data_IF_720758526450
#
_entry.id   IF_720758526450
#
_cell.length_a   1.000
_cell.length_b   1.000
_cell.length_c   1.000
_cell.angle_alpha   90.00
_cell.angle_beta   90.00
_cell.angle_gamma   90.00
#
_symmetry.space_group_name_H-M   'P 1'
#
loop_
_entity.id
_entity.type
_entity.pdbx_description
1 polymer ?
#
# COMPACT_ATOMS: atom_id res chain seq x y z
N UNK A 1 13.52 0.73 9.01
CA UNK A 1 14.90 1.98 8.65
C UNK A 1 14.79 2.84 9.93
N UNK A 2 16.01 3.22 10.40
CA UNK A 2 15.73 4.58 11.65
C UNK A 2 15.94 5.64 11.02
N UNK A 3 14.68 6.57 11.20
CA UNK A 3 14.50 8.12 10.93
C UNK A 3 16.10 8.54 10.91
N UNK A 4 16.95 9.38 9.71
CA UNK A 4 17.43 10.29 10.09
C UNK A 4 18.76 9.45 9.26
N UNK A 5 19.07 8.24 9.03
CA UNK A 5 19.77 7.88 8.29
C UNK A 5 20.42 8.04 6.78
N UNK A 6 21.32 9.06 6.62
CA UNK A 6 21.39 9.51 5.40
C UNK A 6 22.26 7.85 4.33
N UNK A 7 21.53 7.87 3.13
CA UNK A 7 22.11 6.41 2.01
C UNK A 7 23.14 7.28 1.15
N UNK A 8 23.52 5.90 0.66
CA UNK A 8 24.76 6.64 -0.34
C UNK A 8 25.14 5.60 -1.39
N UNK A 9 24.06 4.72 -1.85
CA UNK A 9 23.55 3.48 -2.94
C UNK A 9 22.66 3.95 -4.09
N UNK A 10 23.21 3.87 -5.28
CA UNK A 10 21.85 4.08 -6.43
C UNK A 10 21.77 2.78 -6.95
N UNK A 11 21.21 2.08 -6.70
CA UNK A 11 20.18 1.43 -7.46
C UNK A 11 18.90 1.35 -8.16
N UNK A 12 18.56 0.51 -9.26
CA UNK A 12 16.95 0.25 -9.74
C UNK A 12 17.15 1.33 -11.36
N UNK A 13 15.79 1.25 -11.72
CA UNK A 13 15.73 1.68 -13.07
C UNK A 13 16.18 3.13 -13.27
N UNK A 14 16.65 4.03 -13.91
CA UNK A 14 16.63 5.39 -13.95
C UNK A 14 15.44 6.25 -14.04
N UNK A 15 14.00 5.92 -14.77
CA UNK A 15 13.46 6.64 -14.77
C UNK A 15 12.45 6.88 -13.22
N UNK A 16 12.58 5.93 -12.03
CA UNK A 16 11.90 6.12 -10.90
C UNK A 16 13.10 6.89 -10.13
N UNK A 17 14.59 7.37 -10.53
CA UNK A 17 15.25 7.64 -9.68
C UNK A 17 15.17 9.25 -9.10
N UNK A 18 15.00 9.58 -7.86
CA UNK A 18 14.98 11.06 -7.45
C UNK A 18 16.29 11.91 -7.92
N UNK A 19 15.82 13.15 -8.26
CA UNK A 19 16.47 14.22 -8.80
C UNK A 19 17.96 14.07 -7.99
N UNK A 20 17.67 14.31 -6.56
CA UNK A 20 19.27 14.18 -5.31
C UNK A 20 19.77 12.79 -5.45
N UNK A 21 19.30 11.57 -5.96
CA UNK A 21 19.89 10.21 -6.10
C UNK A 21 20.79 10.45 -7.54
N UNK A 22 19.95 10.83 -8.37
CA UNK A 22 20.76 11.45 -9.86
C UNK A 22 22.20 12.52 -9.38
N UNK A 23 21.86 13.34 -8.67
CA UNK A 23 23.01 14.26 -7.86
C UNK A 23 23.96 13.55 -7.16
N UNK A 24 23.82 12.65 -7.21
CA UNK A 24 25.15 11.94 -5.65
C UNK A 24 24.80 12.58 -4.24
N UNK A 25 24.03 13.24 -4.03
CA UNK A 25 23.26 13.67 -2.71
C UNK A 25 23.46 12.99 -1.56
N UNK A 26 23.68 12.91 -0.40
CA UNK A 26 23.46 12.37 0.58
C UNK A 26 21.47 12.49 0.53
N UNK A 27 20.80 11.59 0.93
CA UNK A 27 19.37 11.64 0.75
C UNK A 27 18.81 10.51 2.05
N UNK A 28 17.37 11.26 2.24
CA UNK A 28 16.22 10.39 2.89
C UNK A 28 15.85 9.47 2.71
N UNK A 29 15.69 8.07 2.52
CA UNK A 29 15.40 6.77 1.72
C UNK A 29 13.50 6.99 1.58
N UNK A 30 13.12 7.41 2.46
CA UNK A 30 11.50 8.12 2.57
C UNK A 30 11.25 8.84 1.20
N UNK A 31 11.88 9.57 1.64
CA UNK A 31 11.61 10.45 0.36
C UNK A 31 11.89 10.54 -0.78
N UNK A 32 13.10 9.38 -1.04
CA UNK A 32 13.40 8.74 -2.49
C UNK A 32 12.08 8.06 -2.72
N UNK A 33 11.64 7.29 -1.88
CA UNK A 33 10.46 6.42 -2.01
C UNK A 33 8.76 7.03 -2.20
N UNK A 34 9.04 7.92 -2.02
CA UNK A 34 7.89 8.71 -2.12
C UNK A 34 7.97 9.62 -4.02
N UNK A 35 8.90 9.79 -3.87
CA UNK A 35 9.38 10.37 -5.45
C UNK A 35 9.10 9.04 -6.52
N UNK A 36 9.43 8.00 -5.98
CA UNK A 36 9.17 6.69 -7.31
C UNK A 36 8.08 6.61 -6.83
N UNK A 37 7.28 6.25 -6.13
CA UNK A 37 5.70 6.03 -5.85
C UNK A 37 4.90 7.49 -6.50
N UNK A 38 5.47 8.35 -6.99
CA UNK A 38 4.49 9.79 -7.55
C UNK A 38 4.83 9.24 -9.31
N UNK A 39 5.96 8.91 -9.28
CA UNK A 39 6.28 8.32 -10.90
C UNK A 39 5.23 6.97 -11.16
N UNK A 40 5.57 6.24 -10.26
CA UNK A 40 4.21 5.13 -10.32
C UNK A 40 2.97 5.81 -10.51
N UNK A 41 2.29 5.75 -9.41
CA UNK A 41 1.12 6.89 -9.50
C UNK A 41 0.59 7.51 -10.93
N UNK A 42 1.90 8.29 -11.21
CA UNK A 42 1.77 8.68 -12.39
C UNK A 42 1.74 8.18 -13.96
N UNK A 43 2.17 6.78 -14.08
CA UNK A 43 2.16 6.48 -14.98
C UNK A 43 1.16 5.03 -14.62
N UNK A 44 0.39 4.68 -13.57
CA UNK A 44 -0.79 4.12 -13.47
C UNK A 44 -1.85 4.49 -13.89
N UNK A 45 -1.77 6.01 -13.98
CA UNK A 45 -3.18 6.84 -14.15
C UNK A 45 -3.23 7.61 -15.20
N UNK A 46 -2.17 7.52 -15.96
CA UNK A 46 -1.89 7.70 -17.79
C UNK A 46 -1.04 7.22 -18.33
N UNK A 47 -0.75 5.98 -18.00
CA UNK A 47 -0.62 4.92 -19.02
C UNK A 47 1.18 5.18 -19.59
N UNK A 48 1.44 6.28 -19.08
CA UNK A 48 3.13 7.10 -19.63
C UNK A 48 3.48 7.16 -18.97
N UNK A 49 5.21 7.24 -18.89
CA UNK A 49 6.19 8.00 -17.58
C UNK A 49 6.51 9.22 -17.74
N UNK A 50 6.44 9.89 -16.59
CA UNK A 50 6.41 11.64 -16.61
C UNK A 50 7.52 11.68 -17.11
N UNK A 51 8.98 10.90 -16.78
CA UNK A 51 9.67 11.33 -17.38
C UNK A 51 10.40 10.28 -18.55
N UNK A 52 10.49 10.35 -19.86
CA UNK A 52 11.03 9.20 -20.63
C UNK A 52 11.71 10.00 -21.79
N UNK A 53 12.92 8.79 -21.60
CA UNK A 53 14.15 9.44 -23.80
C UNK A 53 14.79 8.67 -23.45
N UNK A 54 14.93 8.01 -25.22
CA UNK A 54 16.27 7.34 -25.62
C UNK A 54 17.37 7.61 -24.90
N UNK A 55 18.08 8.63 -24.36
CA UNK A 55 19.27 9.09 -23.95
C UNK A 55 19.68 9.39 -22.47
N UNK A 56 19.77 8.32 -21.50
CA UNK A 56 19.90 8.79 -20.52
C UNK A 56 20.50 10.32 -19.57
N UNK A 57 21.42 10.55 -20.55
CA UNK A 57 21.61 12.00 -20.19
C UNK A 57 20.74 13.15 -20.33
N UNK A 58 19.95 13.11 -21.53
CA UNK A 58 18.89 13.59 -21.54
C UNK A 58 17.53 12.90 -20.43
N UNK A 59 17.45 12.27 -20.36
CA UNK A 59 16.43 11.75 -18.81
C UNK A 59 16.46 12.40 -17.97
N UNK A 60 18.20 12.46 -17.28
CA UNK A 60 18.58 12.81 -15.67
C UNK A 60 18.82 14.68 -15.65
N UNK A 61 18.53 15.34 -17.15
CA UNK A 61 18.33 16.31 -17.08
C UNK A 61 16.46 16.71 -17.59
N UNK A 62 15.53 15.64 -17.29
CA UNK A 62 14.38 15.98 -17.74
C UNK A 62 14.23 16.07 -16.17
N UNK A 63 14.21 14.91 -15.55
CA UNK A 63 14.46 14.75 -14.07
C UNK A 63 14.73 15.57 -12.95
N UNK A 64 16.55 16.40 -13.21
CA UNK A 64 16.83 17.65 -12.85
C UNK A 64 15.79 18.79 -12.69
N UNK A 65 15.81 19.27 -13.70
CA UNK A 65 14.59 20.57 -14.34
C UNK A 65 13.50 20.25 -13.73
N UNK A 66 12.73 18.75 -13.23
CA UNK A 66 11.61 18.09 -13.15
C UNK A 66 10.62 18.73 -14.24
N UNK A 67 10.93 18.13 -15.44
CA UNK A 67 10.02 18.58 -16.41
C UNK A 67 8.96 17.53 -17.07
N UNK A 68 8.03 17.62 -16.26
CA UNK A 68 6.62 16.57 -17.19
C UNK A 68 5.12 17.71 -17.07
N UNK A 69 4.34 16.95 -17.64
CA UNK A 69 3.27 17.25 -18.34
C UNK A 69 2.42 16.51 -17.28
N UNK A 70 1.14 17.59 -16.91
CA UNK A 70 -0.26 16.59 -16.16
C UNK A 70 -1.39 16.43 -17.19
N UNK A 71 -1.42 15.39 -17.60
CA UNK A 71 -2.82 15.24 -18.64
C UNK A 71 -3.73 15.75 -17.99
N UNK A 72 -4.65 16.43 -19.26
CA UNK A 72 -5.91 16.62 -18.72
C UNK A 72 -7.53 15.57 -17.95
N UNK A 73 -7.08 14.47 -18.59
CA UNK A 73 -7.28 13.27 -18.50
C UNK A 73 -7.71 13.05 -16.34
N UNK A 74 -6.58 13.50 -16.00
CA UNK A 74 -6.41 13.30 -14.37
C UNK A 74 -7.45 14.12 -13.96
N UNK A 75 -8.04 13.87 -12.43
CA UNK A 75 -8.91 14.59 -11.85
C UNK A 75 -7.50 15.71 -11.00
N UNK A 76 -8.12 17.23 -10.58
CA UNK A 76 -7.41 17.72 -10.06
C UNK A 76 -6.74 17.40 -8.55
N UNK A 77 -7.37 16.73 -7.94
CA UNK A 77 -6.50 16.34 -6.42
C UNK A 77 -5.84 14.80 -7.05
N UNK A 78 -5.94 14.41 -8.04
CA UNK A 78 -4.87 13.77 -8.89
C UNK A 78 -3.64 14.52 -8.98
N UNK A 79 -3.62 15.34 -9.93
CA UNK A 79 -2.48 15.89 -10.69
C UNK A 79 -2.04 16.99 -9.36
N UNK A 80 -3.00 17.54 -7.92
CA UNK A 80 -1.97 17.97 -7.18
C UNK A 80 -1.36 16.60 -5.60
N UNK A 81 -2.00 15.82 -6.06
CA UNK A 81 -1.00 15.05 -5.29
C UNK A 81 0.36 14.42 -6.13
N UNK A 82 0.30 14.09 -7.47
CA UNK A 82 1.29 13.69 -8.12
C UNK A 82 2.32 15.26 -8.43
N UNK A 83 2.15 16.06 -8.05
CA UNK A 83 2.30 17.59 -7.79
C UNK A 83 3.15 17.75 -7.01
N UNK A 84 2.83 17.30 -5.21
CA UNK A 84 3.51 17.24 -4.12
C UNK A 84 4.35 16.30 -4.36
N UNK A 85 4.09 14.72 -4.44
CA UNK A 85 5.11 13.94 -4.65
C UNK A 85 6.53 14.23 -5.60
N UNK A 86 6.06 14.61 -6.88
CA UNK A 86 7.58 15.21 -7.74
C UNK A 86 8.24 16.45 -7.56
N UNK A 87 8.26 16.61 -6.30
CA UNK A 87 9.10 18.06 -5.76
C UNK A 87 10.07 17.74 -6.13
N UNK A 88 10.95 18.50 -7.37
CA UNK A 88 12.34 18.60 -6.92
C UNK A 88 12.91 18.46 -5.74
N UNK A 89 12.67 19.56 -4.78
CA UNK A 89 13.39 19.46 -3.33
C UNK A 89 12.81 18.68 -2.38
N UNK A 90 13.69 17.52 -2.21
CA UNK A 90 13.36 16.41 -1.22
C UNK A 90 11.94 16.82 0.14
N UNK A 91 12.46 18.19 0.22
CA UNK A 91 12.58 19.16 1.75
C UNK A 91 11.18 19.64 1.69
N UNK A 92 10.58 20.08 0.07
CA UNK A 92 9.52 20.49 -0.12
C UNK A 92 8.52 18.84 -0.50
N UNK A 93 8.58 17.84 -0.43
CA UNK A 93 8.16 16.72 -0.82
C UNK A 93 7.06 16.29 -0.17
N UNK A 94 5.77 15.92 -0.26
CA UNK A 94 5.17 15.55 0.94
C UNK A 94 5.65 14.42 1.31
N UNK A 95 5.18 14.06 2.68
CA UNK A 95 5.04 13.04 3.75
C UNK A 95 4.22 12.06 3.35
N UNK A 96 4.89 10.95 3.78
CA UNK A 96 3.78 9.91 4.27
C UNK A 96 2.51 10.12 5.50
N UNK A 97 2.58 10.99 6.26
CA UNK A 97 1.45 11.31 7.31
C UNK A 97 0.59 12.48 6.69
N UNK A 98 1.31 13.15 5.42
CA UNK A 98 0.30 13.99 4.57
C UNK A 98 -0.39 13.57 3.13
N UNK A 99 0.49 12.68 2.39
CA UNK A 99 -0.08 12.00 1.81
C UNK A 99 -1.42 10.76 2.33
N UNK A 100 -1.41 10.30 3.79
CA UNK A 100 -2.71 10.05 4.03
C UNK A 100 -3.64 10.89 4.50
N UNK A 101 -3.54 12.11 4.50
CA UNK A 101 -4.48 13.47 4.56
C UNK A 101 -5.23 13.88 3.59
N UNK A 102 -4.35 13.41 2.16
CA UNK A 102 -4.55 14.00 1.03
C UNK A 102 -6.01 14.02 0.45
N UNK A 103 -6.47 14.83 -0.13
CA UNK A 103 -7.98 14.76 -0.61
C UNK A 103 -8.07 13.41 -1.15
N UNK A 104 -7.00 13.26 -2.68
CA UNK A 104 -7.41 11.68 -3.23
C UNK A 104 -6.92 10.77 -2.92
N UNK A 105 -6.34 10.70 -1.75
CA UNK A 105 -6.04 9.16 -0.78
C UNK A 105 -7.41 9.54 0.36
N UNK A 106 -7.60 10.45 0.83
CA UNK A 106 -8.99 10.39 1.11
C UNK A 106 -10.47 9.82 0.71
N UNK A 107 -10.77 10.19 0.14
CA UNK A 107 -11.88 10.41 -0.78
C UNK A 107 -11.80 8.11 -1.11
N UNK A 108 -10.78 7.77 -1.09
CA UNK A 108 -10.83 6.34 -1.43
C UNK A 108 -10.53 5.56 -0.12
N UNK A 109 -11.05 6.51 1.18
CA UNK A 109 -10.78 5.95 2.32
C UNK A 109 -11.78 5.00 2.70
N UNK A 110 -12.65 4.61 2.28
CA UNK A 110 -13.98 3.85 2.40
C UNK A 110 -13.26 2.29 1.78
N UNK A 111 -12.42 2.50 1.09
CA UNK A 111 -11.98 1.07 0.24
C UNK A 111 -10.48 0.94 1.12
N UNK A 112 -9.96 2.05 2.02
CA UNK A 112 -8.88 1.81 3.00
C UNK A 112 -9.41 1.33 4.21
N UNK A 113 -10.21 2.09 4.89
CA UNK A 113 -10.86 0.76 5.77
C UNK A 113 -11.28 0.06 5.77
N UNK A 114 -11.90 -0.45 4.24
CA UNK A 114 -11.70 -2.07 4.15
C UNK A 114 -10.93 -2.30 4.49
N UNK A 115 -9.17 -2.32 3.73
CA UNK A 115 -8.10 -2.62 3.69
C UNK A 115 -7.58 -2.64 5.03
N UNK A 116 -7.65 -1.83 6.05
CA UNK A 116 -7.52 -1.29 7.66
C UNK A 116 -8.13 -2.02 8.15
N UNK A 117 -9.43 -2.88 7.86
CA UNK A 117 -9.54 -4.21 8.65
C UNK A 117 -8.63 -5.40 8.17
N UNK A 118 -8.12 -5.00 7.07
CA UNK A 118 -6.51 -5.55 6.52
C UNK A 118 -5.35 -5.51 7.66
N UNK A 119 -5.67 -4.92 8.69
CA UNK A 119 -4.49 -4.91 9.74
C UNK A 119 -4.03 -5.66 10.55
N UNK A 120 -5.16 -6.26 10.73
CA UNK A 120 -5.40 -7.64 11.07
C UNK A 120 -4.45 -8.63 10.03
N UNK A 121 -3.73 -8.73 9.12
CA UNK A 121 -3.07 -9.68 8.73
C UNK A 121 -1.76 -9.91 8.98
N UNK A 122 -1.33 -9.05 9.28
CA UNK A 122 0.30 -8.93 9.92
C UNK A 122 0.66 -8.34 11.52
N UNK A 123 -0.37 -7.81 12.11
CA UNK A 123 -0.25 -7.47 13.60
C UNK A 123 -0.49 -8.67 14.51
N UNK A 124 0.38 -8.87 15.83
CA UNK A 124 -0.46 -9.76 16.47
C UNK A 124 -1.50 -9.79 16.60
N UNK A 125 -2.36 -11.19 16.69
CA UNK A 125 -3.27 -11.86 16.92
C UNK A 125 -3.71 -11.23 18.36
N UNK A 126 -4.32 -10.43 18.10
CA UNK A 126 -4.86 -9.88 19.92
C UNK A 126 -6.45 -10.04 20.24
N UNK A 127 -7.25 -10.35 18.86
CA UNK A 127 -8.15 -11.12 19.29
C UNK A 127 -8.62 -12.42 18.35
N UNK A 128 -8.33 -13.09 18.81
CA UNK A 128 -9.02 -14.62 17.86
C UNK A 128 -10.34 -14.46 17.91
N UNK A 129 -10.59 -14.87 16.47
CA UNK A 129 -12.35 -15.37 16.35
C UNK A 129 -12.59 -16.53 16.38
N UNK A 130 -13.59 -17.12 17.42
CA UNK A 130 -13.43 -17.69 18.03
C UNK A 130 -14.75 -18.67 16.68
N UNK A 131 -15.32 -18.15 15.59
CA UNK A 131 -15.96 -19.10 14.08
C UNK A 131 -14.66 -19.70 13.48
N UNK A 132 -13.66 -18.87 13.39
CA UNK A 132 -12.70 -19.11 12.73
C UNK A 132 -11.97 -20.63 13.75
N UNK A 133 -12.10 -20.99 14.86
CA UNK A 133 -11.32 -22.00 15.61
C UNK A 133 -12.39 -22.97 15.39
N UNK A 134 -13.54 -22.97 15.23
CA UNK A 134 -14.74 -23.75 15.07
C UNK A 134 -14.54 -24.50 13.38
N UNK A 135 -14.35 -23.59 12.65
CA UNK A 135 -13.70 -24.17 10.99
C UNK A 135 -12.38 -24.86 11.55
N UNK A 136 -11.73 -24.57 11.85
CA UNK A 136 -10.51 -25.85 11.87
C UNK A 136 -10.63 -26.73 12.77
N UNK A 137 -11.35 -26.81 13.83
CA UNK A 137 -12.01 -28.26 14.93
C UNK A 137 -12.71 -29.18 13.84
N UNK A 138 -13.11 -28.51 12.44
CA UNK A 138 -13.78 -29.26 10.93
C UNK A 138 -12.76 -29.83 10.55
N UNK A 139 -11.02 -29.31 10.75
CA UNK A 139 -10.51 -30.43 9.26
C UNK A 139 -10.07 -31.15 9.89
N UNK A 140 -10.44 -32.28 9.43
CA UNK A 140 -9.95 -33.85 10.46
C UNK A 140 -8.43 -33.95 10.14
N UNK A 141 -7.62 -33.46 9.74
CA UNK A 141 -6.01 -33.33 9.29
C UNK A 141 -5.17 -32.31 10.65
N UNK A 142 -5.82 -32.14 11.45
CA UNK A 142 -5.00 -31.94 12.28
C UNK A 142 -5.47 -32.24 13.74
N UNK A 143 -4.35 -32.17 14.77
CA UNK A 143 -4.34 -32.95 15.37
C UNK A 143 -4.88 -31.54 17.11
N UNK A 144 -5.88 -31.67 17.72
CA UNK A 144 -6.35 -30.40 18.62
C UNK A 144 -5.87 -31.13 20.04
N UNK A 145 -5.33 -32.35 20.14
CA UNK A 145 -4.61 -33.00 21.35
C UNK A 145 -5.21 -32.52 22.85
N UNK A 146 -6.72 -33.01 22.25
CA UNK A 146 -7.85 -32.18 23.19
C UNK A 146 -7.67 -30.82 23.97
N UNK A 147 -7.13 -30.18 23.09
CA UNK A 147 -6.86 -28.47 23.54
C UNK A 147 -8.47 -28.01 23.62
N UNK A 148 -9.07 -26.88 24.55
CA UNK A 148 -10.28 -26.28 24.57
C UNK A 148 -9.89 -24.99 23.54
N UNK A 149 -10.56 -24.08 23.60
CA UNK A 149 -10.96 -22.66 22.79
C UNK A 149 -9.54 -21.82 23.09
N UNK A 150 -9.40 -22.34 24.73
CA UNK A 150 -8.70 -20.84 24.95
C UNK A 150 -6.83 -21.43 25.14
N UNK A 151 -6.85 -22.53 25.04
CA UNK A 151 -5.69 -23.32 25.07
C UNK A 151 -5.41 -22.96 23.18
N UNK A 152 -5.86 -23.86 22.47
CA UNK A 152 -5.70 -22.85 20.95
C UNK A 152 -5.60 -21.27 20.86
N UNK A 153 -6.11 -20.37 21.30
CA UNK A 153 -6.61 -19.13 21.20
C UNK A 153 -5.05 -18.75 21.55
N UNK A 154 -4.46 -19.44 22.69
CA UNK A 154 -3.46 -18.96 23.28
C UNK A 154 -2.30 -19.29 22.50
N UNK A 155 -2.04 -20.64 21.66
CA UNK A 155 -0.96 -21.09 20.53
C UNK A 155 -1.26 -20.26 19.63
N UNK A 156 -1.96 -19.99 19.31
CA UNK A 156 -2.27 -18.68 17.87
C UNK A 156 -1.45 -17.37 18.36
N UNK A 157 -1.81 -17.04 19.75
CA UNK A 157 -1.36 -15.40 19.81
C UNK A 157 0.09 -15.23 20.20
N UNK A 158 0.22 -16.65 21.10
CA UNK A 158 1.89 -16.73 21.39
C UNK A 158 2.61 -17.43 19.93
N UNK A 159 2.20 -17.60 19.06
CA UNK A 159 2.88 -18.34 18.02
C UNK A 159 3.78 -19.57 17.87
N UNK A 160 3.01 -20.08 19.00
CA UNK A 160 4.03 -21.72 19.94
C UNK A 160 3.75 -22.68 18.78
N UNK A 161 2.64 -22.86 18.35
CA UNK A 161 2.25 -23.93 17.23
C UNK A 161 1.95 -23.28 15.80
N UNK A 162 3.32 -23.57 14.58
CA UNK A 162 3.09 -22.82 13.59
C UNK A 162 1.94 -23.25 12.60
N UNK A 163 1.61 -24.14 12.90
CA UNK A 163 0.50 -24.84 12.24
C UNK A 163 -1.13 -24.24 12.43
N UNK A 164 -1.22 -24.22 13.47
CA UNK A 164 -2.43 -23.19 14.25
C UNK A 164 -2.52 -21.74 13.38
N UNK A 165 -1.35 -21.33 13.70
CA UNK A 165 -0.96 -19.91 13.06
C UNK A 165 -1.29 -19.98 11.41
N UNK A 166 -1.15 -20.72 10.78
CA UNK A 166 -1.04 -21.19 9.34
C UNK A 166 -2.14 -21.08 8.80
N UNK A 167 -2.81 -22.20 9.25
CA UNK A 167 -4.51 -22.33 8.90
C UNK A 167 -4.92 -21.23 9.50
N UNK A 168 -5.26 -20.96 10.90
CA UNK A 168 -5.68 -19.67 11.21
C UNK A 168 -6.15 -18.50 10.05
N UNK A 169 -4.82 -18.34 9.84
CA UNK A 169 -4.36 -17.30 8.88
C UNK A 169 -4.60 -17.62 7.34
N UNK A 170 -5.09 -18.67 7.42
CA UNK A 170 -5.59 -19.03 5.98
C UNK A 170 -7.49 -19.24 6.13
N UNK A 171 -7.85 -19.59 7.05
CA UNK A 171 -9.40 -19.05 6.97
C UNK A 171 -9.62 -18.13 7.28
N UNK A 172 -9.19 -17.11 8.09
CA UNK A 172 -9.76 -15.77 8.50
C UNK A 172 -9.14 -14.97 6.84
N UNK A 173 -8.37 -15.09 6.08
CA UNK A 173 -8.16 -14.81 4.89
C UNK A 173 -9.47 -15.00 4.11
N UNK A 174 -10.04 -15.95 3.68
CA UNK A 174 -10.95 -16.90 3.24
C UNK A 174 -12.28 -16.40 3.56
N UNK A 175 -12.64 -15.57 4.23
CA UNK A 175 -13.75 -15.12 5.43
C UNK A 175 -13.01 -13.94 5.00
N UNK A 176 -12.37 -13.34 5.31
CA UNK A 176 -12.03 -11.54 4.73
C UNK A 176 -12.51 -11.48 3.09
N UNK A 177 -11.82 -12.38 2.31
CA UNK A 177 -12.38 -12.24 0.92
C UNK A 177 -13.51 -12.17 0.43
N UNK A 178 -14.55 -12.80 1.52
CA UNK A 178 -15.84 -13.08 1.13
C UNK A 178 -16.76 -11.96 1.40
N UNK A 179 -16.28 -11.92 2.99
CA UNK A 179 -16.64 -10.10 2.86
C UNK A 179 -16.43 -9.23 2.04
N UNK A 180 -14.90 -9.03 1.60
CA UNK A 180 -14.80 -8.23 0.59
C UNK A 180 -15.77 -8.02 -0.53
N UNK A 181 -15.71 -9.39 -1.00
CA UNK A 181 -16.59 -9.44 -2.17
C UNK A 181 -17.93 -8.82 -2.17
N UNK A 182 -18.62 -9.27 -0.99
CA UNK A 182 -20.12 -8.41 -0.94
C UNK A 182 -20.30 -7.37 -0.51
N UNK A 183 -18.70 -6.81 0.08
CA UNK A 183 -18.81 -5.11 0.20
C UNK A 183 -18.96 -4.15 -1.07
N UNK A 184 -18.35 -5.16 -2.07
CA UNK A 184 -17.53 -4.76 -3.79
C UNK A 184 -19.18 -4.42 -4.02
N UNK A 185 -20.06 -5.92 -3.94
CA UNK A 185 -21.38 -6.36 -4.76
C UNK A 185 -22.48 -4.59 -4.27
N UNK A 186 -22.38 -4.54 -2.68
CA UNK A 186 -23.10 -3.61 -2.07
C UNK A 186 -22.37 -1.84 -2.71
N UNK A 187 -21.39 -1.85 -2.89
CA UNK A 187 -20.89 -0.39 -3.26
C UNK A 187 -21.56 -0.71 -5.34
N UNK A 188 -21.19 -1.35 -5.15
CA UNK A 188 -21.82 -1.46 -7.19
C UNK A 188 -23.23 -1.15 -7.15
N UNK A 189 -24.06 -2.03 -5.96
CA UNK A 189 -25.70 -1.68 -6.44
C UNK A 189 -25.99 -0.51 -5.55
N UNK A 190 -25.12 0.33 -4.98
CA UNK A 190 -25.16 1.66 -4.22
C UNK A 190 -25.22 3.03 -5.70
N UNK A 191 -23.40 2.42 -6.18
CA UNK A 191 -23.46 3.43 -7.43
C UNK A 191 -23.98 3.33 -8.39
N UNK A 192 -24.81 2.54 -9.27
CA UNK A 192 -25.98 2.26 -10.32
C UNK A 192 -27.51 3.18 -9.04
N UNK A 193 -27.87 2.98 -8.47
CA UNK A 193 -28.89 3.90 -7.94
C UNK A 193 -28.43 5.42 -7.49
N UNK A 194 -27.09 6.11 -7.25
CA UNK A 194 -27.03 7.81 -7.73
C UNK A 194 -26.53 7.90 -9.47
N UNK A 195 -26.40 7.07 -10.60
CA UNK A 195 -26.49 7.78 -11.59
C UNK A 195 -27.51 7.51 -12.15
N UNK A 196 -28.59 7.07 -11.75
CA UNK A 196 -29.97 6.51 -12.76
C UNK A 196 -31.24 7.51 -11.97
N UNK A 197 -30.92 8.56 -11.33
CA UNK A 197 -31.59 9.73 -10.99
C UNK A 197 -30.84 11.49 -11.13
#
# INVERSE_FOLDING_TARGET
>A
MRDGIFLYSSCGSPNYAAPELINGKFYNGSSIDIWSCGVILYTLLTGTLPFDEKQIPKLYQKIRECKYILPQILSDSAKDLIFRMLQKDPMNRITIPEIKQHKWFSNQLNLYQIINNYKYIYGSHTNVDVDIINEMKKLEKINFDNLDDEQIKKAIISRERREFCTIYEFLENKKNEKLYKESIEKLKSNIFITYNL
#
